data_IF_528684767912
#
_entry.id   IF_528684767912
#
_cell.length_a   1.000
_cell.length_b   1.000
_cell.length_c   1.000
_cell.angle_alpha   90.00
_cell.angle_beta   90.00
_cell.angle_gamma   90.00
#
_symmetry.space_group_name_H-M   'P 1'
#
loop_
_entity.id
_entity.type
_entity.pdbx_description
1 polymer ?
#
# COMPACT_ATOMS: atom_id res chain seq x y z
N UNK A 1 -57.50 -1.40 -37.57
CA UNK A 1 -57.69 -0.32 -39.04
C UNK A 1 -57.08 0.36 -38.01
N UNK A 2 -55.58 0.60 -38.22
CA UNK A 2 -55.61 2.34 -37.75
C UNK A 2 -54.50 3.28 -38.67
N UNK A 3 -54.42 3.67 -39.08
CA UNK A 3 -53.69 4.36 -40.39
C UNK A 3 -52.39 4.68 -39.38
N UNK A 4 -50.83 5.11 -40.02
CA UNK A 4 -50.33 5.82 -39.98
C UNK A 4 -50.06 7.34 -40.19
N UNK A 5 -50.34 8.42 -39.29
CA UNK A 5 -50.01 9.63 -39.19
C UNK A 5 -48.35 10.19 -39.24
N UNK A 6 -47.68 10.54 -40.43
CA UNK A 6 -47.43 11.64 -40.74
C UNK A 6 -45.76 11.98 -39.99
N UNK A 7 -44.61 12.18 -40.73
CA UNK A 7 -43.54 12.62 -40.22
C UNK A 7 -43.81 13.97 -39.68
N UNK A 8 -43.23 14.13 -38.02
CA UNK A 8 -42.72 15.11 -37.53
C UNK A 8 -41.08 15.32 -37.63
N UNK A 9 -40.96 16.52 -38.56
CA UNK A 9 -39.77 16.87 -39.05
C UNK A 9 -39.50 17.79 -37.54
N UNK A 10 -38.02 17.69 -37.22
CA UNK A 10 -37.22 18.96 -36.28
C UNK A 10 -37.09 18.47 -34.98
N UNK A 11 -36.20 17.55 -34.45
CA UNK A 11 -35.66 17.85 -33.12
C UNK A 11 -35.29 19.45 -32.90
N UNK A 12 -35.42 20.14 -32.06
CA UNK A 12 -34.93 20.85 -31.10
C UNK A 12 -33.01 20.60 -31.04
N UNK A 13 -32.71 21.99 -31.89
CA UNK A 13 -31.29 21.70 -31.61
C UNK A 13 -31.30 22.02 -29.91
N UNK A 14 -29.92 20.36 -29.20
CA UNK A 14 -29.50 20.46 -27.97
C UNK A 14 -28.70 22.55 -27.95
N UNK A 15 -29.20 23.27 -27.31
CA UNK A 15 -28.91 24.78 -26.92
C UNK A 15 -27.89 24.20 -26.13
N UNK A 16 -26.43 25.27 -26.39
CA UNK A 16 -25.07 24.95 -26.16
C UNK A 16 -25.31 24.72 -24.58
N UNK A 17 -24.72 23.65 -23.97
CA UNK A 17 -24.39 24.03 -22.15
C UNK A 17 -23.87 25.19 -22.12
N UNK A 18 -24.31 25.91 -20.86
CA UNK A 18 -23.29 27.13 -20.95
C UNK A 18 -22.01 26.57 -20.48
N UNK A 19 -20.84 26.99 -20.52
CA UNK A 19 -19.59 26.91 -20.40
C UNK A 19 -19.28 26.29 -18.77
N UNK A 20 -18.94 25.05 -19.28
CA UNK A 20 -18.40 24.72 -17.43
C UNK A 20 -17.50 25.43 -17.03
N UNK A 21 -17.86 26.59 -15.67
CA UNK A 21 -16.69 27.53 -15.30
C UNK A 21 -15.95 26.65 -14.45
N UNK A 22 -14.63 26.94 -14.88
CA UNK A 22 -13.27 25.84 -15.11
C UNK A 22 -13.04 26.36 -13.23
N UNK A 23 -14.10 25.74 -12.40
CA UNK A 23 -13.77 25.86 -10.83
C UNK A 23 -12.51 25.35 -10.19
N UNK A 24 -11.51 24.41 -11.02
CA UNK A 24 -10.63 24.49 -10.52
C UNK A 24 -9.87 25.18 -9.53
N UNK A 25 -9.67 24.75 -8.11
CA UNK A 25 -8.58 25.50 -7.87
C UNK A 25 -7.53 25.51 -7.90
N UNK A 26 -6.84 26.19 -9.06
CA UNK A 26 -5.61 26.31 -9.79
C UNK A 26 -4.38 26.72 -8.99
N UNK A 27 -4.94 27.57 -7.58
CA UNK A 27 -4.10 27.86 -6.16
C UNK A 27 -2.77 26.86 -6.31
N UNK A 28 -1.73 27.02 -6.42
CA UNK A 28 -0.58 26.32 -6.02
C UNK A 28 -0.78 25.76 -4.51
N UNK A 29 -0.22 24.42 -4.15
CA UNK A 29 0.13 24.41 -2.93
C UNK A 29 1.20 24.94 -2.40
N UNK A 30 0.85 25.97 -1.86
CA UNK A 30 1.92 27.14 -1.05
C UNK A 30 2.09 26.78 0.40
N UNK A 31 3.18 27.77 0.16
CA UNK A 31 3.78 27.01 2.30
C UNK A 31 2.32 27.90 3.15
N UNK A 32 1.56 28.29 2.56
CA UNK A 32 0.33 29.55 3.37
C UNK A 32 -0.75 28.09 3.46
N UNK A 33 -0.58 26.92 2.51
CA UNK A 33 -1.79 25.49 2.66
C UNK A 33 -0.90 24.05 2.78
N UNK A 34 0.27 24.19 2.89
CA UNK A 34 0.61 23.07 3.58
C UNK A 34 2.44 23.73 3.60
N UNK A 35 3.43 23.48 4.60
CA UNK A 35 4.33 23.51 5.12
C UNK A 35 4.82 21.91 5.35
N UNK A 36 5.58 21.00 4.42
CA UNK A 36 5.95 20.29 5.02
C UNK A 36 7.20 19.88 5.76
N UNK A 37 8.00 21.15 5.23
CA UNK A 37 9.02 21.22 6.51
C UNK A 37 8.41 21.43 7.74
N UNK A 38 7.78 22.15 8.20
CA UNK A 38 7.19 22.85 9.41
C UNK A 38 6.51 21.40 9.90
N UNK A 39 5.71 20.95 9.29
CA UNK A 39 4.90 19.77 9.61
C UNK A 39 5.89 18.61 9.72
N UNK A 40 6.95 18.48 9.43
CA UNK A 40 8.26 17.38 9.65
C UNK A 40 8.40 17.59 10.99
N UNK A 41 9.09 19.00 10.95
CA UNK A 41 9.82 19.04 12.55
C UNK A 41 9.39 19.43 13.67
N UNK A 42 8.19 20.59 13.76
CA UNK A 42 7.11 20.65 14.81
C UNK A 42 6.06 19.95 14.96
N UNK A 43 5.24 19.40 13.94
CA UNK A 43 4.18 18.95 14.12
C UNK A 43 4.68 17.33 14.72
N UNK A 44 5.19 16.46 13.80
CA UNK A 44 5.83 15.59 14.27
C UNK A 44 6.39 15.65 15.45
N UNK A 45 7.31 15.92 14.94
CA UNK A 45 8.25 15.85 16.59
C UNK A 45 7.23 16.37 17.46
N UNK A 46 6.56 17.47 17.78
CA UNK A 46 5.72 17.20 19.46
C UNK A 46 5.04 16.25 19.39
N UNK A 47 4.70 14.76 18.38
CA UNK A 47 4.13 14.44 18.75
C UNK A 47 5.01 13.34 19.09
N UNK A 48 5.84 13.02 18.85
CA UNK A 48 7.08 12.30 18.66
C UNK A 48 7.24 12.28 20.64
N UNK A 49 7.53 13.29 21.11
CA UNK A 49 8.15 13.63 22.12
C UNK A 49 7.13 13.96 23.06
N UNK A 50 5.93 13.80 22.87
CA UNK A 50 4.83 13.62 23.54
C UNK A 50 4.51 15.32 23.95
N UNK A 51 4.89 16.37 23.64
CA UNK A 51 4.25 18.08 23.72
C UNK A 51 3.46 18.49 23.16
N UNK A 52 2.85 17.91 21.76
CA UNK A 52 1.90 18.14 20.74
C UNK A 52 0.66 18.60 21.55
N UNK A 53 -0.26 18.24 22.65
CA UNK A 53 -1.30 18.50 23.17
C UNK A 53 -0.95 19.84 23.86
N UNK A 54 0.12 20.48 24.38
CA UNK A 54 0.46 21.25 25.22
C UNK A 54 0.47 22.30 24.90
N UNK A 55 2.07 21.70 23.41
CA UNK A 55 2.61 23.01 22.81
C UNK A 55 2.44 23.43 21.61
N UNK A 56 1.69 22.42 20.95
CA UNK A 56 1.29 23.05 19.24
C UNK A 56 0.30 24.17 19.49
N UNK A 57 0.46 25.28 18.77
CA UNK A 57 -0.62 26.06 18.68
C UNK A 57 -1.58 25.50 17.76
N UNK A 58 -2.87 26.68 17.40
CA UNK A 58 -3.97 26.19 17.00
C UNK A 58 -3.73 26.73 16.00
N UNK A 59 -2.83 26.92 15.15
CA UNK A 59 -2.54 27.94 13.87
C UNK A 59 -3.15 26.63 12.68
N UNK A 60 -3.08 27.80 11.42
CA UNK A 60 -3.61 27.37 10.40
C UNK A 60 -3.22 26.23 9.72
N UNK A 61 -1.89 25.65 10.04
CA UNK A 61 -1.06 24.41 9.71
C UNK A 61 -1.81 22.91 10.85
N UNK A 62 -1.98 23.30 11.64
CA UNK A 62 -3.16 22.43 12.54
C UNK A 62 -4.49 22.25 12.35
N UNK A 63 -5.19 23.58 12.35
CA UNK A 63 -6.42 23.63 11.49
C UNK A 63 -6.79 23.16 10.68
N UNK A 64 -5.80 22.99 9.84
CA UNK A 64 -6.05 22.25 8.41
C UNK A 64 -6.51 20.53 7.97
N UNK A 65 -5.98 20.18 9.09
CA UNK A 65 -5.38 18.89 9.87
C UNK A 65 -5.07 17.90 8.33
N UNK A 66 -4.15 18.41 7.25
CA UNK A 66 -3.90 18.22 6.12
C UNK A 66 -2.39 17.19 6.77
N UNK A 67 -2.19 15.50 6.35
CA UNK A 67 -0.65 15.26 6.58
C UNK A 67 -0.11 15.28 5.45
N UNK A 68 0.78 15.63 5.11
CA UNK A 68 2.09 15.55 3.69
C UNK A 68 1.75 14.03 3.61
N UNK A 69 2.10 13.87 2.39
CA UNK A 69 2.98 12.18 2.14
C UNK A 69 3.97 11.93 2.52
N UNK A 70 3.45 10.40 3.05
CA UNK A 70 4.87 9.71 3.21
C UNK A 70 5.20 10.27 4.91
N UNK A 71 4.83 10.85 5.54
CA UNK A 71 5.12 11.50 7.47
C UNK A 71 5.49 9.95 7.82
N UNK A 72 4.46 8.99 7.28
CA UNK A 72 5.14 7.42 8.56
C UNK A 72 6.50 6.89 8.16
N UNK A 73 7.49 7.28 7.25
CA UNK A 73 8.89 7.21 7.25
C UNK A 73 9.36 8.12 8.59
N UNK A 74 8.82 9.03 9.22
CA UNK A 74 9.25 9.97 10.38
C UNK A 74 8.67 8.82 11.75
N UNK A 75 8.28 7.91 11.90
CA UNK A 75 7.35 7.21 12.63
C UNK A 75 8.38 5.99 12.96
N UNK A 76 8.69 5.79 14.39
CA UNK A 76 10.07 4.81 14.82
C UNK A 76 9.23 3.26 15.84
N UNK A 77 9.06 2.50 15.28
CA UNK A 77 9.09 1.07 15.60
C UNK A 77 10.09 -0.07 16.48
N UNK A 78 11.07 1.09 16.33
CA UNK A 78 12.29 -0.03 16.89
C UNK A 78 11.95 -1.00 18.02
N UNK A 79 11.81 -0.09 18.95
CA UNK A 79 11.28 -0.25 20.63
C UNK A 79 9.85 -1.43 20.93
N UNK A 80 9.06 -1.09 20.15
CA UNK A 80 7.80 -1.87 20.33
C UNK A 80 7.88 -3.37 20.53
N UNK A 81 8.92 -4.15 19.42
CA UNK A 81 8.56 -5.69 18.99
C UNK A 81 9.85 -5.93 19.80
N UNK A 82 9.74 -7.24 20.45
CA UNK A 82 11.37 -7.51 20.76
C UNK A 82 12.12 -8.45 20.06
N UNK A 83 11.80 -8.82 18.92
CA UNK A 83 12.68 -9.33 17.73
C UNK A 83 12.63 -9.24 16.69
N UNK A 84 13.77 -8.93 15.70
CA UNK A 84 14.02 -8.71 14.24
C UNK A 84 14.68 -9.51 13.33
N UNK A 85 14.29 -9.76 12.10
CA UNK A 85 14.80 -10.79 11.41
C UNK A 85 16.09 -10.11 10.78
N UNK A 86 17.20 -11.71 11.06
CA UNK A 86 18.49 -11.26 10.61
C UNK A 86 18.50 -12.20 9.25
N UNK A 87 19.47 -11.54 8.45
CA UNK A 87 19.77 -12.16 6.80
C UNK A 87 21.07 -13.29 7.49
N UNK A 88 20.73 -14.46 6.68
CA UNK A 88 21.79 -15.17 5.99
C UNK A 88 22.00 -14.70 4.27
N UNK A 89 22.65 -14.77 4.45
CA UNK A 89 22.75 -14.07 2.45
C UNK A 89 23.26 -15.08 2.16
N UNK A 90 24.02 -16.10 2.41
CA UNK A 90 24.39 -17.35 1.60
C UNK A 90 23.17 -18.22 1.38
N UNK A 91 22.38 -18.36 1.91
CA UNK A 91 21.01 -19.12 1.74
C UNK A 91 20.01 -18.45 0.90
N UNK A 92 20.21 -17.51 0.75
CA UNK A 92 19.06 -15.74 -0.04
C UNK A 92 19.33 -16.40 -1.42
N UNK A 93 17.89 -17.15 -2.28
CA UNK A 93 17.87 -17.50 -3.36
C UNK A 93 16.99 -16.32 -4.10
N UNK A 94 16.37 -14.70 -3.93
CA UNK A 94 16.35 -13.82 -4.53
C UNK A 94 14.72 -13.97 -4.91
N UNK A 95 14.09 -14.33 -4.61
CA UNK A 95 12.33 -14.98 -4.46
C UNK A 95 11.58 -13.56 -4.20
N UNK A 96 12.31 -12.52 -3.68
CA UNK A 96 11.57 -11.56 -2.76
C UNK A 96 10.00 -11.47 -2.24
N UNK A 97 9.42 -12.84 -1.72
CA UNK A 97 8.38 -13.18 -0.97
C UNK A 97 8.69 -12.64 0.37
N UNK A 98 9.34 -12.78 1.09
CA UNK A 98 9.77 -11.48 2.14
C UNK A 98 9.33 -9.98 2.02
N UNK A 99 10.24 -10.03 0.96
CA UNK A 99 9.67 -8.40 0.68
C UNK A 99 8.25 -7.69 0.73
N UNK A 100 7.98 -9.09 -0.31
CA UNK A 100 6.29 -8.92 -1.09
C UNK A 100 5.36 -9.09 0.30
N UNK A 101 5.43 -9.94 1.48
CA UNK A 101 4.48 -10.33 2.33
C UNK A 101 4.79 -9.03 3.70
N UNK A 102 5.69 -8.32 3.56
CA UNK A 102 6.04 -7.35 4.83
C UNK A 102 4.88 -6.52 4.70
N UNK A 103 3.90 -5.87 5.56
CA UNK A 103 2.97 -5.00 5.64
C UNK A 103 3.66 -3.51 5.53
N UNK A 104 4.99 -3.27 6.34
CA UNK A 104 5.42 -2.00 6.51
C UNK A 104 6.36 -1.60 5.59
N UNK A 105 6.66 -2.50 4.81
CA UNK A 105 8.02 -1.55 3.93
C UNK A 105 9.22 -1.92 4.74
N UNK A 106 9.48 -2.92 5.54
CA UNK A 106 10.64 -2.78 6.65
C UNK A 106 11.64 -3.58 6.10
N UNK A 107 11.39 -4.53 5.41
CA UNK A 107 12.31 -4.97 4.63
C UNK A 107 12.58 -4.99 2.92
N UNK A 108 13.39 -4.98 2.39
CA UNK A 108 13.63 -4.28 0.68
C UNK A 108 14.82 -4.99 0.42
N UNK A 109 14.81 -5.28 -1.09
CA UNK A 109 15.58 -5.85 -1.95
C UNK A 109 16.35 -4.97 -2.44
N UNK A 110 17.52 -5.18 -2.99
CA UNK A 110 18.48 -4.50 -3.88
C UNK A 110 19.21 -5.56 -4.46
N UNK A 111 19.35 -5.59 -5.90
CA UNK A 111 20.02 -6.03 -7.05
C UNK A 111 21.01 -4.92 -7.15
N UNK A 112 22.69 -5.38 -7.48
CA UNK A 112 23.64 -3.83 -7.84
C UNK A 112 24.52 -4.83 -8.75
N UNK A 113 25.06 -4.05 -9.60
CA UNK A 113 25.76 -4.77 -10.75
C UNK A 113 27.12 -4.81 -9.68
N UNK A 114 27.95 -5.82 -10.08
CA UNK A 114 29.32 -5.84 -9.78
C UNK A 114 30.42 -4.63 -9.46
N UNK A 115 30.55 -3.93 -10.72
CA UNK A 115 31.13 -2.84 -10.48
C UNK A 115 30.60 -2.05 -9.34
N UNK A 116 29.22 -1.51 -9.43
CA UNK A 116 29.12 -0.68 -8.12
C UNK A 116 29.08 -1.01 -7.42
N UNK A 117 29.11 -2.00 -6.97
CA UNK A 117 29.13 -2.75 -5.61
C UNK A 117 30.52 -2.42 -4.91
N UNK A 118 31.30 -3.04 -5.80
CA UNK A 118 33.20 -2.98 -5.40
C UNK A 118 33.24 -1.43 -5.28
N UNK A 119 32.78 -0.46 -6.38
CA UNK A 119 33.27 0.68 -6.22
C UNK A 119 32.85 1.50 -5.07
N UNK A 120 31.43 1.33 -4.32
CA UNK A 120 30.76 1.94 -3.18
C UNK A 120 31.63 1.17 -2.22
N UNK A 121 31.97 -0.37 -1.92
CA UNK A 121 33.00 -0.53 -0.74
C UNK A 121 34.06 -0.28 -0.49
N UNK A 122 34.63 -0.09 -1.97
CA UNK A 122 35.97 0.41 -1.76
C UNK A 122 35.70 1.99 -1.16
N UNK A 123 34.48 3.31 -0.99
CA UNK A 123 34.73 4.22 -0.27
C UNK A 123 34.45 4.05 1.03
N UNK A 124 34.81 2.71 1.74
CA UNK A 124 34.69 2.52 3.00
C UNK A 124 35.51 2.56 3.56
N UNK A 125 35.76 3.05 4.58
CA UNK A 125 37.55 3.28 5.06
C UNK A 125 37.63 2.07 6.36
N UNK A 126 36.69 1.87 7.21
CA UNK A 126 36.55 0.87 8.04
C UNK A 126 36.85 -0.53 6.89
N UNK A 127 37.55 -1.27 7.52
CA UNK A 127 37.65 -2.42 6.80
C UNK A 127 36.64 -3.37 7.62
N UNK A 128 36.23 -3.17 9.11
CA UNK A 128 35.26 -4.84 9.86
C UNK A 128 34.30 -4.04 9.06
N UNK A 129 33.54 -2.66 8.71
CA UNK A 129 32.48 -2.28 8.13
C UNK A 129 32.23 -2.87 6.62
N UNK A 130 33.34 -2.70 6.21
CA UNK A 130 33.26 -3.42 4.75
C UNK A 130 33.12 -4.53 4.36
N UNK A 131 33.93 -5.70 5.08
CA UNK A 131 33.78 -6.67 5.07
C UNK A 131 32.12 -7.44 5.73
N UNK A 132 31.76 -6.62 6.62
CA UNK A 132 30.28 -6.88 6.85
C UNK A 132 29.42 -6.57 5.85
N UNK A 133 29.47 -5.28 5.25
CA UNK A 133 27.97 -5.28 4.34
C UNK A 133 28.49 -5.63 3.16
N UNK A 134 29.80 -5.85 2.55
CA UNK A 134 29.86 -7.20 1.55
C UNK A 134 29.11 -8.76 1.72
N UNK A 135 29.62 -9.40 2.69
CA UNK A 135 28.70 -10.16 3.36
C UNK A 135 27.09 -10.53 3.40
N UNK A 136 26.57 -9.18 3.57
CA UNK A 136 25.35 -8.48 3.23
C UNK A 136 24.93 -8.84 2.03
N UNK A 137 25.24 -9.44 1.02
CA UNK A 137 25.38 -10.04 -0.68
C UNK A 137 25.61 -11.11 -1.31
N UNK A 138 24.67 -11.42 -1.35
CA UNK A 138 24.46 -12.98 -2.22
C UNK A 138 24.79 -12.88 -3.95
N UNK A 139 25.40 -14.09 -4.36
CA UNK A 139 25.86 -14.19 -5.55
C UNK A 139 24.33 -15.39 -5.57
N UNK A 140 23.80 -14.92 -6.22
CA UNK A 140 22.50 -15.84 -6.75
C UNK A 140 22.78 -16.37 -7.98
N UNK A 141 21.80 -17.63 -7.88
CA UNK A 141 21.32 -18.22 -9.47
C UNK A 141 21.16 -16.97 -10.33
N UNK A 142 19.68 -16.17 -9.72
CA UNK A 142 19.12 -15.65 -10.65
C UNK A 142 20.19 -14.01 -11.61
N UNK A 143 20.67 -13.57 -10.34
CA UNK A 143 21.56 -12.27 -10.66
C UNK A 143 22.74 -12.29 -10.79
N UNK A 144 23.54 -13.51 -10.54
CA UNK A 144 24.91 -13.81 -10.39
C UNK A 144 25.26 -14.92 -11.55
N UNK A 145 24.77 -16.36 -11.68
CA UNK A 145 25.37 -17.19 -12.34
C UNK A 145 24.18 -17.11 -13.98
N UNK A 146 23.14 -16.71 -13.71
CA UNK A 146 22.23 -16.22 -15.03
C UNK A 146 22.75 -15.46 -16.19
N UNK A 147 23.41 -14.04 -15.27
CA UNK A 147 24.22 -13.15 -15.89
C UNK A 147 25.41 -13.42 -16.62
N UNK A 148 26.44 -14.10 -15.78
CA UNK A 148 27.51 -14.21 -16.18
C UNK A 148 27.37 -15.55 -17.18
N UNK A 149 26.19 -16.28 -17.19
CA UNK A 149 26.13 -17.42 -18.47
C UNK A 149 25.69 -16.87 -19.44
N UNK A 150 25.64 -15.66 -19.94
CA UNK A 150 24.54 -14.55 -20.68
C UNK A 150 25.89 -13.64 -21.23
N UNK A 151 26.99 -13.41 -20.79
CA UNK A 151 28.31 -12.68 -21.05
C UNK A 151 27.97 -11.00 -20.49
N UNK A 152 27.12 -11.13 -19.47
CA UNK A 152 26.31 -9.57 -19.11
C UNK A 152 27.01 -9.47 -18.06
N UNK A 153 27.21 -8.49 -17.29
CA UNK A 153 28.00 -7.80 -15.98
C UNK A 153 26.61 -8.56 -14.75
N UNK A 154 27.39 -9.44 -14.22
CA UNK A 154 26.62 -9.89 -12.74
C UNK A 154 25.99 -8.87 -12.04
N UNK A 155 24.94 -8.83 -11.21
CA UNK A 155 24.61 -8.21 -10.10
C UNK A 155 24.74 -9.21 -8.66
N UNK A 156 24.97 -8.36 -7.43
CA UNK A 156 24.64 -8.98 -6.24
C UNK A 156 23.61 -8.77 -5.65
N UNK A 157 23.03 -9.31 -4.62
CA UNK A 157 21.53 -9.44 -4.21
C UNK A 157 21.89 -8.91 -2.69
N UNK A 158 21.00 -8.50 -2.27
CA UNK A 158 21.09 -7.90 -0.89
C UNK A 158 19.87 -7.85 -0.51
N UNK A 159 19.27 -8.08 0.89
CA UNK A 159 17.81 -8.13 2.02
C UNK A 159 18.27 -6.98 2.94
N UNK A 160 17.91 -5.56 2.67
CA UNK A 160 17.96 -4.88 3.94
C UNK A 160 16.83 -4.63 4.96
N UNK A 161 16.96 -5.24 5.97
CA UNK A 161 16.24 -4.24 7.02
C UNK A 161 15.97 -3.31 7.77
N UNK A 162 14.93 -2.27 7.37
CA UNK A 162 14.63 -1.22 8.32
C UNK A 162 14.26 -1.49 9.75
N UNK A 163 15.15 -1.32 10.90
CA UNK A 163 14.94 -1.43 12.03
C UNK A 163 13.91 -0.59 12.62
N UNK A 164 13.60 0.67 12.00
CA UNK A 164 12.67 1.69 12.37
C UNK A 164 10.99 0.82 11.99
N UNK A 165 11.00 0.54 11.31
CA UNK A 165 9.69 0.20 11.09
C UNK A 165 9.27 -1.43 10.84
N UNK A 166 10.38 -2.11 11.45
CA UNK A 166 10.04 -3.49 11.47
C UNK A 166 9.17 -4.00 13.31
N UNK A 167 8.31 -4.03 12.73
CA UNK A 167 7.71 -4.55 14.34
C UNK A 167 7.62 -5.52 14.26
N UNK A 168 8.17 -6.54 13.91
CA UNK A 168 9.08 -7.91 14.65
C UNK A 168 7.55 -8.84 14.78
N UNK A 169 6.96 -8.90 13.43
CA UNK A 169 6.09 -9.82 13.11
C UNK A 169 6.06 -10.97 12.59
N UNK A 170 7.58 -11.33 11.83
CA UNK A 170 8.05 -12.52 11.46
C UNK A 170 7.48 -13.71 10.15
N UNK A 171 6.30 -12.32 9.27
CA UNK A 171 5.89 -12.61 8.13
C UNK A 171 6.98 -13.32 7.26
N UNK A 172 7.86 -12.38 7.17
CA UNK A 172 9.01 -12.36 5.99
C UNK A 172 9.79 -13.29 6.57
N UNK A 173 10.04 -13.90 7.45
CA UNK A 173 10.81 -15.67 7.58
C UNK A 173 9.96 -16.17 7.63
N UNK A 174 8.37 -16.35 7.78
CA UNK A 174 7.91 -17.56 7.10
C UNK A 174 7.95 -17.71 5.43
N UNK A 175 7.62 -16.35 5.27
CA UNK A 175 7.56 -16.52 3.70
C UNK A 175 8.65 -16.85 3.34
N UNK A 176 9.68 -17.02 4.14
CA UNK A 176 10.98 -17.70 3.20
C UNK A 176 11.39 -18.90 3.40
N UNK A 177 10.88 -19.65 4.11
CA UNK A 177 10.00 -20.90 4.06
C UNK A 177 11.51 -21.70 4.41
N UNK A 178 11.62 -22.82 3.43
CA UNK A 178 13.16 -23.47 3.88
C UNK A 178 13.97 -22.90 3.34
N UNK A 179 14.00 -22.05 2.81
CA UNK A 179 15.47 -21.12 2.50
C UNK A 179 16.29 -21.54 3.20
N UNK A 180 15.69 -20.90 4.70
CA UNK A 180 16.78 -20.37 5.91
C UNK A 180 18.06 -19.40 5.78
N UNK A 181 16.88 -18.21 4.99
CA UNK A 181 17.63 -17.07 4.69
C UNK A 181 17.35 -15.89 5.80
N UNK A 182 16.33 -16.49 6.54
CA UNK A 182 15.59 -15.37 7.16
C UNK A 182 15.57 -16.12 8.92
N UNK A 183 15.89 -15.41 10.32
CA UNK A 183 15.52 -15.69 11.49
C UNK A 183 15.36 -14.86 12.28
N UNK A 184 14.41 -14.93 13.38
CA UNK A 184 13.79 -13.99 14.55
C UNK A 184 15.29 -14.19 15.48
N UNK A 185 15.86 -12.79 15.49
CA UNK A 185 16.83 -12.04 16.70
C UNK A 185 16.02 -11.33 18.03
N UNK A 186 16.40 -11.71 19.20
CA UNK A 186 16.23 -10.59 19.79
C UNK A 186 16.89 -9.66 19.57
N UNK A 187 16.08 -8.49 19.75
CA UNK A 187 16.77 -6.93 19.70
C UNK A 187 17.72 -6.58 21.04
N UNK A 188 18.80 -6.29 20.34
CA UNK A 188 19.54 -5.48 21.16
C UNK A 188 20.20 -3.80 20.69
N UNK A 189 20.77 -3.44 21.14
CA UNK A 189 21.02 -1.87 21.16
C UNK A 189 22.08 -1.86 19.84
N UNK A 190 23.12 -3.12 20.05
CA UNK A 190 24.33 -4.11 18.88
C UNK A 190 23.32 -4.60 17.32
N UNK A 191 22.56 -4.86 18.25
CA UNK A 191 21.69 -5.69 16.63
C UNK A 191 20.88 -4.52 15.74
N UNK A 192 20.36 -3.32 16.48
CA UNK A 192 19.56 -2.32 15.75
C UNK A 192 20.52 -1.28 15.74
N UNK A 193 21.51 -0.91 15.98
CA UNK A 193 23.16 -0.16 15.69
C UNK A 193 23.36 -0.85 14.12
N UNK A 194 23.32 -2.11 14.01
CA UNK A 194 24.07 -2.90 13.00
C UNK A 194 22.80 -2.94 11.72
N UNK A 195 21.68 -3.09 12.41
CA UNK A 195 20.60 -3.21 11.31
C UNK A 195 20.33 -1.55 10.64
N UNK A 196 20.85 -0.63 11.54
CA UNK A 196 20.42 0.78 10.60
C UNK A 196 21.76 1.49 9.96
N UNK A 197 22.95 0.96 10.20
CA UNK A 197 23.93 0.95 9.45
C UNK A 197 23.87 -0.05 8.26
N UNK A 198 23.13 -1.26 8.23
CA UNK A 198 23.41 -1.74 6.75
C UNK A 198 21.64 -1.23 6.07
N UNK A 199 21.03 -0.43 6.51
CA UNK A 199 19.89 -0.05 5.80
C UNK A 199 20.29 1.58 5.19
N UNK A 200 21.20 2.22 6.23
CA UNK A 200 21.69 3.48 5.62
C UNK A 200 22.54 3.63 4.44
N UNK A 201 23.10 1.48 4.64
CA UNK A 201 24.28 1.73 2.85
C UNK A 201 23.15 1.71 1.84
N UNK A 202 22.13 0.74 2.29
CA UNK A 202 20.86 0.37 1.56
C UNK A 202 20.38 1.70 0.59
N UNK A 203 20.59 2.44 2.03
CA UNK A 203 20.07 4.27 1.04
C UNK A 203 20.51 4.95 -0.12
N UNK A 204 22.05 4.41 0.40
CA UNK A 204 23.22 5.42 0.06
C UNK A 204 23.01 4.63 -1.70
N UNK A 205 22.72 3.20 -1.76
CA UNK A 205 22.61 2.55 -2.83
C UNK A 205 22.28 2.81 -4.09
N UNK A 206 22.72 3.10 -5.37
CA UNK A 206 21.92 3.37 -6.67
C UNK A 206 20.57 2.24 -7.06
N UNK A 207 19.54 2.83 -7.36
CA UNK A 207 18.27 2.05 -7.82
C UNK A 207 18.96 0.53 -8.47
N UNK A 208 17.99 -0.08 -8.39
CA UNK A 208 18.20 -1.59 -9.00
C UNK A 208 17.89 -1.32 -10.86
N UNK A 209 19.09 -0.90 -11.27
CA UNK A 209 18.98 -1.03 -13.16
C UNK A 209 17.62 -1.98 -13.56
N UNK A 210 16.94 -1.60 -14.28
CA UNK A 210 16.10 -1.98 -15.39
C UNK A 210 16.14 -3.69 -15.54
N UNK A 211 17.64 -3.75 -16.39
CA UNK A 211 18.11 -4.93 -16.66
C UNK A 211 17.88 -6.18 -15.84
N UNK A 212 18.32 -5.98 -14.66
CA UNK A 212 17.71 -6.57 -13.50
C UNK A 212 16.28 -7.24 -13.00
N UNK A 213 15.41 -6.29 -13.83
CA UNK A 213 13.86 -6.22 -13.25
C UNK A 213 13.31 -6.89 -14.19
N UNK A 214 12.93 -8.40 -14.00
CA UNK A 214 11.93 -9.48 -14.85
C UNK A 214 10.38 -9.00 -14.43
N UNK A 215 9.80 -8.32 -15.39
CA UNK A 215 8.42 -7.69 -15.38
C UNK A 215 7.53 -9.27 -15.30
N UNK A 216 8.05 -10.37 -16.12
CA UNK A 216 7.36 -11.68 -15.60
C UNK A 216 7.35 -12.24 -14.35
N UNK A 217 8.40 -12.17 -14.04
CA UNK A 217 8.54 -12.35 -12.20
C UNK A 217 8.19 -11.29 -11.39
N UNK A 218 6.59 -11.10 -11.31
CA UNK A 218 5.86 -10.03 -10.77
C UNK A 218 6.26 -9.39 -9.34
N UNK A 219 7.02 -10.26 -8.34
CA UNK A 219 7.46 -9.84 -7.30
C UNK A 219 9.04 -9.31 -7.21
N UNK A 220 9.41 -9.08 -8.60
CA UNK A 220 10.58 -8.41 -9.14
C UNK A 220 10.41 -6.60 -9.38
N UNK A 221 9.10 -6.38 -9.16
CA UNK A 221 8.86 -4.98 -9.55
C UNK A 221 9.00 -4.09 -7.87
N UNK A 222 9.31 -5.19 -7.06
CA UNK A 222 9.62 -4.16 -5.71
C UNK A 222 11.07 -3.87 -5.40
N UNK A 223 11.64 -4.23 -6.77
CA UNK A 223 13.20 -3.70 -7.01
C UNK A 223 13.28 -2.31 -6.97
N UNK A 224 12.31 -1.90 -8.05
CA UNK A 224 12.31 -0.45 -8.94
C UNK A 224 11.34 0.33 -8.24
N UNK A 225 12.35 1.75 -7.40
CA UNK A 225 12.19 2.50 -6.96
C UNK A 225 10.65 3.31 -6.72
N UNK A 226 10.35 3.35 -7.92
CA UNK A 226 9.09 3.54 -8.81
C UNK A 226 7.53 2.79 -8.12
N UNK A 227 7.93 1.50 -7.40
CA UNK A 227 6.78 0.48 -7.19
C UNK A 227 6.62 0.94 -5.56
N UNK A 228 7.74 1.76 -4.73
CA UNK A 228 7.51 2.05 -3.17
C UNK A 228 6.66 3.10 -3.20
N UNK A 229 5.36 3.31 -3.25
CA UNK A 229 4.85 3.70 -2.76
C UNK A 229 4.12 3.81 -1.37
N UNK A 230 4.58 2.72 -0.81
CA UNK A 230 4.07 3.04 1.02
C UNK A 230 5.72 3.05 1.69
N UNK A 231 5.44 4.08 2.59
CA UNK A 231 6.84 4.15 3.43
C UNK A 231 7.06 3.69 4.21
N UNK A 232 6.09 2.95 4.93
CA UNK A 232 5.94 1.85 6.18
C UNK A 232 5.29 2.93 7.50
N UNK A 233 5.62 2.96 8.99
CA UNK A 233 5.32 3.26 9.61
C UNK A 233 3.75 3.78 10.04
N UNK A 234 2.75 2.99 9.26
CA UNK A 234 1.17 2.75 9.67
C UNK A 234 1.16 2.34 10.79
N UNK A 235 0.39 2.54 11.32
CA UNK A 235 0.23 2.25 12.88
C UNK A 235 -0.77 1.06 13.29
N UNK A 236 -0.53 -0.20 11.81
CA UNK A 236 -1.02 -1.27 11.99
C UNK A 236 -0.93 -2.28 12.57
N UNK A 237 -1.40 -3.30 13.24
CA UNK A 237 -1.04 -4.52 13.66
C UNK A 237 -0.06 -5.06 13.44
N UNK A 238 0.57 -6.29 13.80
CA UNK A 238 1.86 -6.86 13.73
C UNK A 238 1.59 -7.66 12.56
N UNK A 239 1.76 -7.97 11.47
CA UNK A 239 1.72 -9.02 10.38
C UNK A 239 0.62 -8.68 9.59
N UNK A 240 -0.18 -7.05 9.96
CA UNK A 240 -1.42 -7.29 9.15
C UNK A 240 -1.31 -7.26 7.67
N UNK A 241 -2.38 -8.22 7.49
CA UNK A 241 -2.37 -8.76 5.82
C UNK A 241 -3.87 -7.38 5.06
N UNK A 242 -4.22 -6.56 5.46
CA UNK A 242 -4.59 -5.71 4.87
C UNK A 242 -3.52 -4.63 4.36
N UNK A 243 -2.62 -4.38 5.42
CA UNK A 243 -1.41 -3.53 5.18
C UNK A 243 -0.20 -3.80 4.11
N UNK A 244 -0.20 -5.27 3.73
CA UNK A 244 0.36 -5.93 3.14
C UNK A 244 -0.12 -6.06 1.50
N UNK A 245 -1.63 -6.48 1.76
CA UNK A 245 -2.59 -5.77 0.45
C UNK A 245 -2.69 -4.73 -0.48
N UNK A 246 -2.22 -3.50 0.52
CA UNK A 246 -2.28 -1.98 0.16
C UNK A 246 -0.91 -1.82 -0.52
N UNK A 247 -0.01 -2.40 0.13
CA UNK A 247 1.58 -2.50 -0.22
C UNK A 247 1.64 -2.85 -1.42
N UNK A 248 1.35 -3.71 -1.39
CA UNK A 248 1.21 -4.80 -3.02
C UNK A 248 0.35 -4.58 -4.18
N UNK A 249 -1.21 -3.95 -3.57
CA UNK A 249 -1.79 -2.87 -4.94
C UNK A 249 -0.49 -1.84 -5.22
N UNK A 250 -0.31 -0.76 -4.40
CA UNK A 250 0.22 0.06 -4.71
C UNK A 250 1.76 -0.11 -5.64
N UNK A 251 2.26 -1.07 -5.16
CA UNK A 251 3.19 -1.77 -5.64
C UNK A 251 3.23 -1.97 -7.07
N UNK A 252 2.12 -2.96 -7.51
CA UNK A 252 1.91 -2.96 -8.92
C UNK A 252 1.54 -2.12 -9.69
N UNK A 253 0.50 -0.88 -9.06
CA UNK A 253 0.16 -0.04 -9.57
C UNK A 253 1.11 1.76 -9.93
N UNK A 254 2.11 1.52 -9.08
CA UNK A 254 3.34 2.39 -9.04
C UNK A 254 4.14 2.01 -10.35
N UNK A 255 4.11 0.73 -10.46
CA UNK A 255 5.30 0.21 -11.42
C UNK A 255 4.53 0.36 -12.85
N UNK A 256 3.59 0.08 -13.05
CA UNK A 256 2.77 0.53 -14.23
C UNK A 256 2.40 1.34 -14.56
N UNK A 257 1.74 2.00 -14.19
CA UNK A 257 1.39 3.41 -14.18
C UNK A 257 2.46 5.00 -13.39
N UNK A 258 2.88 4.81 -12.50
CA UNK A 258 3.81 5.56 -11.87
C UNK A 258 2.71 6.58 -10.71
N UNK A 259 3.97 6.82 -9.88
CA UNK A 259 3.40 7.55 -8.85
C UNK A 259 2.47 8.74 -9.20
N UNK A 260 2.00 9.62 -10.11
CA UNK A 260 1.53 10.52 -10.42
C UNK A 260 0.18 10.28 -10.80
N UNK A 261 0.21 9.09 -11.02
CA UNK A 261 -1.21 8.76 -11.47
C UNK A 261 -2.10 7.55 -10.77
N UNK A 262 -1.88 7.89 -9.59
CA UNK A 262 -2.48 7.45 -8.65
C UNK A 262 -3.30 7.94 -7.26
N UNK A 263 -5.20 7.84 -7.38
CA UNK A 263 -4.83 8.08 -6.19
C UNK A 263 -6.18 8.01 -5.43
N UNK A 264 -6.29 7.54 -4.11
CA UNK A 264 -7.01 6.64 -2.81
C UNK A 264 -8.52 7.59 -2.82
N UNK A 265 -9.37 7.07 -2.44
CA UNK A 265 -10.58 7.11 -1.13
C UNK A 265 -10.77 6.07 -0.88
N UNK A 266 -10.76 6.56 0.67
CA UNK A 266 -11.08 5.17 1.73
C UNK A 266 -12.01 5.53 2.64
N UNK A 267 -12.82 4.22 2.60
CA UNK A 267 -13.76 4.27 3.54
C UNK A 267 -13.16 4.00 5.07
N UNK A 268 -13.84 4.96 6.07
CA UNK A 268 -13.27 4.38 6.95
C UNK A 268 -13.41 3.06 7.82
N UNK A 269 -12.30 2.57 8.54
CA UNK A 269 -11.81 1.24 8.96
C UNK A 269 -10.66 1.26 9.70
N UNK A 270 -10.24 0.34 9.47
CA UNK A 270 -9.28 -0.41 9.85
C UNK A 270 -8.09 0.46 9.42
N UNK A 271 -7.88 0.65 7.77
CA UNK A 271 -7.14 1.08 7.06
C UNK A 271 -6.61 2.70 7.00
N UNK A 272 -8.14 3.49 7.37
CA UNK A 272 -7.83 4.60 7.64
C UNK A 272 -7.41 4.97 9.05
N UNK A 273 -7.69 4.27 10.50
CA UNK A 273 -7.02 4.32 11.50
C UNK A 273 -5.44 3.83 11.25
N UNK A 274 -5.48 3.28 10.86
CA UNK A 274 -3.46 2.60 11.03
C UNK A 274 -3.04 3.87 9.74
N UNK A 275 -3.78 4.27 8.29
CA UNK A 275 -3.00 5.11 7.62
C UNK A 275 -2.91 6.14 7.76
N UNK A 276 -4.05 7.01 8.67
CA UNK A 276 -4.78 8.49 8.88
C UNK A 276 -4.50 8.51 10.16
N UNK A 277 -4.20 8.26 11.54
CA UNK A 277 -3.94 8.60 12.74
C UNK A 277 -3.35 9.76 12.67
N UNK A 278 -3.54 10.86 12.69
CA UNK A 278 -2.92 11.98 12.64
C UNK A 278 -1.21 12.09 13.87
N UNK A 279 -0.27 12.27 13.01
CA UNK A 279 0.21 13.07 12.06
C UNK A 279 1.09 12.46 11.16
N UNK A 280 0.72 10.72 10.93
CA UNK A 280 0.85 9.87 9.93
C UNK A 280 0.51 9.16 8.88
N UNK A 281 0.81 9.44 7.79
CA UNK A 281 0.43 8.46 6.73
C UNK A 281 1.56 8.01 6.05
N UNK A 282 1.17 6.19 5.58
CA UNK A 282 2.27 5.93 4.63
C UNK A 282 2.18 6.11 3.53
N UNK A 283 1.03 6.82 3.10
CA UNK A 283 1.18 6.92 1.01
C UNK A 283 2.25 7.97 0.62
N UNK A 284 2.72 7.50 -0.94
CA UNK A 284 3.15 8.57 -1.38
C UNK A 284 1.90 9.09 -2.40
N UNK A 285 1.16 8.65 -2.58
CA UNK A 285 0.09 9.05 -3.78
C UNK A 285 -1.06 10.61 -2.35
N UNK A 286 -2.06 10.49 -3.90
CA UNK A 286 -3.02 11.26 -3.28
C UNK A 286 -4.46 10.84 -2.56
N UNK A 287 -4.55 10.73 -0.62
CA UNK A 287 -5.04 9.75 0.08
C UNK A 287 -6.00 10.76 0.73
N UNK A 288 -7.57 9.93 0.82
CA UNK A 288 -8.63 10.80 1.74
C UNK A 288 -9.50 9.83 1.71
N UNK A 289 -9.98 10.12 3.14
CA UNK A 289 -11.32 9.55 3.72
C UNK A 289 -12.40 10.66 3.89
N UNK A 290 -13.53 10.13 3.52
CA UNK A 290 -14.53 10.98 3.87
C UNK A 290 -15.52 10.43 4.91
N UNK A 291 -16.65 9.29 4.97
CA UNK A 291 -17.04 9.01 6.01
C UNK A 291 -16.63 7.59 5.87
N UNK A 292 -17.58 6.73 6.39
CA UNK A 292 -17.57 4.85 5.92
C UNK A 292 -18.43 4.10 5.26
N UNK A 293 -20.01 5.22 5.11
CA UNK A 293 -20.68 4.58 4.46
C UNK A 293 -20.52 5.13 2.78
N UNK A 294 -19.62 6.05 2.18
CA UNK A 294 -19.81 6.90 1.38
C UNK A 294 -18.50 7.07 0.51
N UNK A 295 -17.42 5.96 0.60
CA UNK A 295 -16.35 6.07 0.08
C UNK A 295 -16.84 6.11 -1.21
N UNK A 296 -17.41 4.98 -1.91
CA UNK A 296 -17.25 5.03 -3.63
C UNK A 296 -17.85 6.15 -3.72
N UNK A 297 -18.86 6.91 -3.18
CA UNK A 297 -19.79 7.83 -3.50
C UNK A 297 -18.67 9.21 -3.74
N UNK A 298 -17.74 9.26 -2.85
CA UNK A 298 -16.80 10.36 -2.79
C UNK A 298 -15.68 9.62 -4.14
N UNK A 299 -15.81 8.97 -4.02
CA UNK A 299 -14.88 8.60 -5.76
C UNK A 299 -15.59 8.84 -6.79
N UNK A 300 -16.69 8.56 -7.11
CA UNK A 300 -17.56 9.11 -8.20
C UNK A 300 -17.53 10.41 -8.19
N UNK A 301 -17.61 11.45 -6.96
CA UNK A 301 -17.14 12.93 -7.30
C UNK A 301 -15.99 13.14 -7.85
N UNK A 302 -15.10 12.22 -7.13
CA UNK A 302 -13.46 12.48 -7.18
C UNK A 302 -13.27 12.70 -8.76
N UNK A 303 -13.74 11.10 -9.42
CA UNK A 303 -13.66 10.90 -11.11
C UNK A 303 -14.09 11.56 -11.91
N UNK A 304 -15.24 11.80 -11.25
CA UNK A 304 -16.35 13.05 -12.21
C UNK A 304 -15.45 14.40 -12.71
N UNK A 305 -14.40 15.00 -11.37
CA UNK A 305 -13.89 15.86 -11.07
C UNK A 305 -12.72 16.04 -12.41
N UNK A 306 -11.95 14.53 -11.81
CA UNK A 306 -10.60 13.97 -12.87
C UNK A 306 -11.10 14.30 -14.07
N UNK A 307 -12.29 13.91 -15.10
CA UNK A 307 -12.61 13.46 -16.00
C UNK A 307 -12.47 15.35 -16.94
N UNK A 308 -12.83 15.83 -16.18
CA UNK A 308 -13.26 17.25 -16.55
C UNK A 308 -11.92 17.65 -16.63
N UNK A 309 -11.23 17.57 -16.13
CA UNK A 309 -9.24 18.00 -16.00
C UNK A 309 -8.62 17.08 -16.82
N UNK A 310 -9.38 16.35 -17.75
CA UNK A 310 -8.76 15.21 -18.72
C UNK A 310 -8.03 14.44 -18.11
N UNK A 311 -7.51 13.85 -16.86
CA UNK A 311 -7.05 13.08 -16.61
C UNK A 311 -8.13 11.74 -16.34
N UNK A 312 -8.79 11.39 -17.22
CA UNK A 312 -9.63 9.84 -17.17
C UNK A 312 -8.30 9.06 -17.24
N UNK A 313 -7.50 8.76 -17.53
CA UNK A 313 -6.26 7.73 -17.58
C UNK A 313 -5.94 7.54 -15.97
N UNK A 314 -5.49 8.25 -15.49
CA UNK A 314 -4.99 7.72 -13.95
C UNK A 314 -5.99 7.29 -12.98
N UNK A 315 -5.22 6.08 -12.34
CA UNK A 315 -6.36 5.29 -11.50
C UNK A 315 -6.21 5.66 -9.91
N UNK A 316 -7.67 6.08 -10.01
CA UNK A 316 -8.52 6.05 -8.94
C UNK A 316 -9.04 4.55 -8.01
N UNK A 317 -8.83 4.40 -6.89
CA UNK A 317 -8.63 3.53 -6.19
C UNK A 317 -9.80 4.05 -5.00
N UNK A 318 -10.91 3.39 -4.67
CA UNK A 318 -11.97 3.25 -3.53
C UNK A 318 -11.31 1.78 -2.89
N UNK A 319 -10.74 2.26 -1.32
CA UNK A 319 -10.05 1.28 -0.81
C UNK A 319 -11.42 0.86 0.20
N UNK A 320 -12.18 -0.16 0.91
CA UNK A 320 -12.50 -0.29 2.26
C UNK A 320 -12.64 -1.54 2.60
N UNK A 321 -12.83 -1.66 4.08
CA UNK A 321 -13.14 -3.17 4.79
C UNK A 321 -14.34 -3.60 4.44
N UNK A 322 -14.93 -4.99 4.65
CA UNK A 322 -15.79 -5.96 4.69
C UNK A 322 -17.52 -5.20 4.85
N UNK A 323 -16.96 -4.36 6.47
CA UNK A 323 -18.19 -3.79 6.95
C UNK A 323 -18.63 -2.56 5.85
N UNK A 324 -17.38 -1.72 5.65
CA UNK A 324 -18.08 -0.14 4.59
C UNK A 324 -18.56 -0.73 3.07
N UNK A 325 -18.21 -2.12 2.81
CA UNK A 325 -18.50 -1.87 1.66
C UNK A 325 -19.44 -3.28 1.33
N UNK A 326 -19.70 -4.21 2.03
CA UNK A 326 -20.65 -5.27 1.95
C UNK A 326 -22.31 -4.84 2.80
N UNK A 327 -21.77 -3.95 3.75
CA UNK A 327 -22.91 -3.44 4.64
C UNK A 327 -23.38 -1.96 4.23
N UNK A 328 -22.67 -1.15 5.12
CA UNK A 328 -23.60 0.07 5.38
C UNK A 328 -23.27 1.07 3.87
N UNK A 329 -21.88 0.67 3.22
CA UNK A 329 -21.74 1.31 1.75
C UNK A 329 -22.22 0.41 0.65
N UNK A 330 -22.57 -0.36 0.71
CA UNK A 330 -23.27 -1.19 -0.05
C UNK A 330 -24.00 -0.33 -1.20
N UNK A 331 -24.96 0.67 -0.90
CA UNK A 331 -25.65 0.79 -1.55
C UNK A 331 -24.87 1.87 -2.53
N UNK A 332 -23.75 2.28 -1.63
CA UNK A 332 -23.00 3.22 -3.12
C UNK A 332 -21.98 2.16 -3.83
N UNK A 333 -21.06 1.37 -3.26
CA UNK A 333 -20.79 0.88 -3.89
C UNK A 333 -21.28 -0.25 -5.49
N UNK A 334 -22.40 -0.32 -4.91
CA UNK A 334 -23.70 -0.97 -6.12
C UNK A 334 -23.40 0.15 -6.98
N UNK A 335 -24.05 1.52 -6.75
CA UNK A 335 -24.16 2.71 -7.28
C UNK A 335 -23.28 3.03 -8.19
N UNK A 336 -22.52 2.89 -7.58
CA UNK A 336 -20.80 2.79 -8.40
C UNK A 336 -20.48 2.06 -9.51
N UNK A 337 -20.63 0.85 -9.08
CA UNK A 337 -20.69 -0.42 -10.19
C UNK A 337 -21.23 -0.42 -10.54
N UNK A 338 -22.56 0.13 -11.11
CA UNK A 338 -23.73 0.21 -12.23
C UNK A 338 -23.45 1.93 -12.99
N UNK A 339 -22.60 2.68 -12.69
CA UNK A 339 -21.84 3.96 -12.96
C UNK A 339 -21.50 3.72 -14.77
N UNK A 340 -20.56 2.95 -14.40
CA UNK A 340 -19.51 2.66 -15.44
C UNK A 340 -18.74 3.34 -15.46
N UNK A 341 -18.11 4.51 -14.41
CA UNK A 341 -16.87 4.99 -13.99
C UNK A 341 -15.69 4.14 -13.90
N UNK A 342 -14.61 4.92 -14.61
CA UNK A 342 -13.62 4.05 -14.56
C UNK A 342 -12.73 4.26 -13.09
N UNK A 343 -13.22 3.31 -12.27
CA UNK A 343 -12.83 3.69 -10.96
C UNK A 343 -12.52 1.99 -10.07
N UNK A 344 -11.75 1.77 -9.80
CA UNK A 344 -11.30 0.74 -9.24
C UNK A 344 -11.28 0.50 -7.67
N UNK A 345 -11.61 -0.56 -7.32
CA UNK A 345 -12.33 -1.21 -6.19
C UNK A 345 -11.34 -2.19 -5.20
N UNK A 346 -10.80 -2.20 -4.25
CA UNK A 346 -10.04 -2.92 -3.10
C UNK A 346 -10.87 -3.01 -2.01
N UNK A 347 -11.43 -4.57 -1.22
CA UNK A 347 -12.22 -4.46 -0.63
C UNK A 347 -11.16 -5.41 0.37
N UNK A 348 -11.00 -5.16 1.67
CA UNK A 348 -10.11 -5.46 2.52
C UNK A 348 -10.77 -6.10 3.25
N UNK A 349 -11.34 -7.42 3.00
CA UNK A 349 -11.96 -8.64 3.59
C UNK A 349 -11.72 -9.51 4.82
N UNK A 350 -12.00 -8.83 5.97
CA UNK A 350 -11.19 -9.39 7.05
C UNK A 350 -12.47 -10.55 7.74
N UNK A 351 -13.57 -10.28 7.05
CA UNK A 351 -14.86 -11.44 7.35
C UNK A 351 -15.28 -10.55 8.99
N UNK A 352 -15.08 -9.16 9.74
CA UNK A 352 -15.36 -8.74 10.46
C UNK A 352 -15.56 -7.14 10.64
N UNK A 353 -15.81 -6.44 11.75
CA UNK A 353 -15.90 -5.24 11.70
C UNK A 353 -14.22 -5.34 12.11
N UNK A 354 -12.89 -5.29 11.80
CA UNK A 354 -12.01 -5.59 12.89
C UNK A 354 -11.79 -4.02 13.74
N UNK A 355 -12.31 -2.73 13.33
CA UNK A 355 -11.67 -1.51 14.09
C UNK A 355 -12.17 -1.71 15.56
N UNK A 356 -13.61 -1.93 15.11
CA UNK A 356 -14.60 -1.70 16.21
C UNK A 356 -14.44 -2.70 17.44
N UNK A 357 -13.75 -3.91 17.07
CA UNK A 357 -13.41 -4.89 18.10
C UNK A 357 -14.40 -6.28 17.49
N UNK A 358 -14.26 -6.45 16.46
CA UNK A 358 -14.93 -7.63 15.76
C UNK A 358 -16.15 -8.07 15.57
N UNK A 359 -16.71 -7.10 15.04
CA UNK A 359 -18.77 -7.27 15.07
C UNK A 359 -18.81 -8.11 13.82
N UNK A 360 -19.63 -8.74 13.85
CA UNK A 360 -19.88 -9.68 12.76
C UNK A 360 -20.58 -8.68 11.79
N UNK A 361 -20.03 -8.75 10.41
CA UNK A 361 -20.74 -8.20 9.06
C UNK A 361 -21.54 -9.36 8.03
N UNK A 362 -21.74 -8.98 7.30
CA UNK A 362 -22.23 -9.27 6.14
C UNK A 362 -21.05 -10.44 5.35
N UNK A 363 -20.11 -10.22 5.22
CA UNK A 363 -19.26 -11.30 5.62
C UNK A 363 -18.59 -12.25 6.03
N UNK A 364 -18.98 -12.07 7.25
CA UNK A 364 -18.80 -13.01 8.04
C UNK A 364 -19.04 -14.32 7.80
N UNK A 365 -18.21 -15.27 8.04
CA UNK A 365 -18.77 -16.92 8.13
C UNK A 365 -20.27 -17.35 8.33
N UNK A 366 -20.49 -18.29 8.26
CA UNK A 366 -21.73 -19.34 8.95
C UNK A 366 -21.11 -19.85 9.92
N UNK A 367 -21.51 -19.55 11.16
CA UNK A 367 -20.95 -20.24 12.00
C UNK A 367 -19.88 -19.70 12.92
N UNK A 368 -19.18 -18.90 12.47
CA UNK A 368 -18.06 -17.90 12.85
C UNK A 368 -18.29 -17.36 14.20
N UNK A 369 -17.44 -17.15 14.87
CA UNK A 369 -17.83 -16.68 16.56
C UNK A 369 -17.12 -15.59 16.68
N UNK A 370 -18.62 -14.16 16.37
CA UNK A 370 -17.91 -13.09 16.45
C UNK A 370 -18.65 -11.79 17.66
N UNK A 371 -18.39 -10.76 17.66
CA UNK A 371 -19.55 -9.66 18.52
C UNK A 371 -20.78 -10.00 17.39
N UNK A 372 -21.95 -10.16 18.22
CA UNK A 372 -23.23 -9.75 17.40
C UNK A 372 -23.61 -11.01 17.30
N UNK A 373 -22.54 -12.45 17.09
CA UNK A 373 -23.05 -13.27 16.52
C UNK A 373 -22.27 -14.08 17.37
N UNK A 374 -22.43 -14.53 18.58
CA UNK A 374 -21.83 -15.26 19.88
C UNK A 374 -21.98 -17.02 20.08
N UNK A 375 -21.11 -17.63 19.77
CA UNK A 375 -20.95 -19.47 19.52
C UNK A 375 -21.62 -19.81 21.03
N UNK A 376 -23.17 -20.35 20.97
CA UNK A 376 -24.05 -20.94 22.35
C UNK A 376 -24.38 -22.68 21.29
N UNK A 377 -24.65 -22.84 23.01
CA UNK A 377 -24.99 -24.33 22.66
C UNK A 377 -26.43 -24.35 21.53
N UNK A 378 -27.02 -23.36 21.22
CA UNK A 378 -28.28 -23.66 20.61
C UNK A 378 -27.85 -22.92 18.90
N UNK A 379 -27.49 -21.57 19.22
CA UNK A 379 -27.42 -21.12 18.11
C UNK A 379 -25.40 -21.43 17.88
N UNK A 380 -25.21 -21.47 16.89
CA UNK A 380 -23.80 -21.95 16.89
C UNK A 380 -22.72 -20.83 16.04
N UNK A 381 -23.06 -19.58 16.27
CA UNK A 381 -22.40 -18.15 15.59
C UNK A 381 -23.45 -17.59 14.90
N UNK A 382 -22.70 -16.80 13.48
CA UNK A 382 -24.08 -16.49 12.76
C UNK A 382 -24.72 -17.71 12.08
N UNK A 383 -25.98 -16.94 11.75
CA UNK A 383 -26.68 -18.11 10.98
C UNK A 383 -26.72 -18.04 9.93
N UNK A 384 -26.82 -16.53 9.06
CA UNK A 384 -26.41 -16.09 7.82
C UNK A 384 -25.27 -16.45 7.04
N UNK A 385 -25.48 -16.85 5.74
CA UNK A 385 -24.71 -17.01 4.91
C UNK A 385 -24.02 -15.85 4.88
N UNK A 386 -22.51 -15.91 4.09
CA UNK A 386 -21.54 -14.93 4.01
C UNK A 386 -22.63 -14.38 2.53
N UNK A 387 -22.19 -12.81 2.22
CA UNK A 387 -22.50 -11.72 0.91
C UNK A 387 -21.54 -12.51 0.42
N UNK A 388 -21.69 -12.86 -0.69
CA UNK A 388 -20.64 -13.29 -1.71
C UNK A 388 -20.42 -12.03 -2.85
N UNK A 389 -19.70 -10.89 -2.81
CA UNK A 389 -19.86 -9.51 -3.24
C UNK A 389 -19.59 -9.68 -4.29
N UNK A 390 -18.55 -10.70 -4.86
CA UNK A 390 -18.43 -11.06 -6.17
C UNK A 390 -19.18 -11.26 -6.93
N UNK A 391 -19.83 -12.37 -6.47
CA UNK A 391 -21.06 -12.71 -7.71
C UNK A 391 -22.07 -11.38 -7.61
N UNK A 392 -22.65 -10.92 -6.86
CA UNK A 392 -23.27 -9.48 -7.05
C UNK A 392 -22.60 -8.32 -7.92
N UNK A 393 -21.00 -8.21 -7.45
CA UNK A 393 -20.23 -7.12 -8.36
C UNK A 393 -20.23 -8.02 -10.18
N UNK A 394 -20.38 -9.16 -10.00
CA UNK A 394 -20.70 -9.76 -11.67
C UNK A 394 -21.86 -9.42 -12.30
N UNK A 395 -22.87 -9.30 -11.66
CA UNK A 395 -24.27 -8.70 -11.84
C UNK A 395 -24.26 -7.53 -12.45
N UNK A 396 -23.43 -6.68 -11.86
CA UNK A 396 -23.47 -5.27 -12.36
C UNK A 396 -22.85 -4.84 -13.95
N UNK A 397 -23.23 -4.59 -14.62
CA UNK A 397 -23.03 -4.41 -16.25
C UNK A 397 -21.11 -4.15 -16.65
N UNK A 398 -20.59 -4.57 -17.36
CA UNK A 398 -19.07 -4.16 -17.63
C UNK A 398 -18.24 -4.22 -16.34
N UNK A 399 -18.53 -5.09 -15.21
CA UNK A 399 -17.78 -4.82 -14.06
C UNK A 399 -16.76 -6.18 -14.11
N UNK A 400 -15.31 -5.71 -14.26
CA UNK A 400 -14.35 -6.43 -13.80
C UNK A 400 -13.84 -7.00 -12.17
N UNK A 401 -14.56 -8.38 -11.86
CA UNK A 401 -14.21 -9.11 -10.69
C UNK A 401 -13.19 -9.93 -10.45
N UNK A 402 -12.17 -10.00 -9.77
CA UNK A 402 -11.02 -10.53 -9.05
C UNK A 402 -11.32 -10.58 -7.67
N UNK A 403 -10.99 -11.85 -7.07
CA UNK A 403 -10.90 -12.56 -5.73
C UNK A 403 -9.39 -12.93 -5.97
N UNK A 404 -8.93 -12.65 -4.65
CA UNK A 404 -7.39 -13.01 -4.59
C UNK A 404 -6.76 -12.90 -2.93
N UNK A 405 -5.80 -13.60 -2.78
CA UNK A 405 -4.98 -13.55 -1.68
C UNK A 405 -3.53 -12.63 -1.82
N UNK A 406 -2.78 -12.24 -1.06
CA UNK A 406 -1.46 -11.59 -0.78
C UNK A 406 -0.43 -13.01 -0.87
N UNK A 407 -1.13 -14.53 -0.02
CA UNK A 407 -0.13 -15.51 -0.42
C UNK A 407 0.07 -15.99 -1.64
N UNK A 408 -1.30 -15.51 -3.11
CA UNK A 408 -0.78 -15.80 -4.33
C UNK A 408 -0.44 -14.55 -4.98
N UNK A 409 0.80 -13.76 -4.85
CA UNK A 409 1.26 -12.98 -5.04
C UNK A 409 1.18 -12.47 -6.54
N UNK A 410 1.81 -13.51 -7.59
CA UNK A 410 1.25 -13.80 -9.04
C UNK A 410 -0.39 -12.81 -9.39
N UNK A 411 -1.16 -13.93 -8.79
CA UNK A 411 -2.22 -13.95 -9.06
C UNK A 411 -2.97 -12.50 -8.59
N UNK A 412 -2.43 -12.32 -7.31
CA UNK A 412 -2.57 -10.46 -6.89
C UNK A 412 -2.23 -9.55 -8.00
N UNK A 413 -1.12 -9.47 -8.00
CA UNK A 413 -0.67 -8.77 -8.79
C UNK A 413 -1.33 -8.87 -10.21
N UNK A 414 -1.50 -9.69 -11.15
CA UNK A 414 -2.10 -9.65 -12.32
C UNK A 414 -3.63 -8.89 -11.88
N UNK A 415 -4.12 -9.62 -11.05
CA UNK A 415 -5.79 -9.06 -10.69
C UNK A 415 -6.00 -7.02 -10.12
N UNK A 416 -4.49 -6.81 -9.98
CA UNK A 416 -5.04 -5.23 -10.13
C UNK A 416 -4.24 -4.67 -10.80
N UNK A 417 -3.01 -5.09 -11.72
CA UNK A 417 -2.67 -4.58 -13.17
C UNK A 417 -4.02 -4.80 -14.37
N UNK A 418 -5.45 -5.56 -13.70
CA UNK A 418 -6.05 -5.78 -15.19
C UNK A 418 -6.82 -4.57 -14.93
#
# INVERSE_FOLDING_TARGET
MIQPTENVAGAPAVAATAPVVDRSNKRPITKDVLDVQDFNERIVGAYNDGSAEMELPADHSTLRSLIPAGTGALRDFSYIAPEIPLLNSANCVACMDCVVECPDTAILGKAVPKSVLEAELAKIENVEDREHLSKQFAKTTKFWTTYEKRGKEPAYFGIFIDPTKCKGCAECVDACGNHGALSMLMKDTGILKTSQRDFNFYLKLPETPKEYINEKLLSDMMLAERSLLYVGGAGSCMGCGEATALRMMLAATGFQYGKESVGIVNSTGCSTVYASTYPYNPYLVPWTNSLFENGPADAMGVRARWDQMGWGDKKLWVVGGDGAMLDIGFQSLSRMLASGMNIKVLILDTQVYSNTGGQSSTATFKAQNTKFSVHGKVILGKTERRKEIAQIAMMHPNTFVAQTSCAMSNHFYKSIMA
#
